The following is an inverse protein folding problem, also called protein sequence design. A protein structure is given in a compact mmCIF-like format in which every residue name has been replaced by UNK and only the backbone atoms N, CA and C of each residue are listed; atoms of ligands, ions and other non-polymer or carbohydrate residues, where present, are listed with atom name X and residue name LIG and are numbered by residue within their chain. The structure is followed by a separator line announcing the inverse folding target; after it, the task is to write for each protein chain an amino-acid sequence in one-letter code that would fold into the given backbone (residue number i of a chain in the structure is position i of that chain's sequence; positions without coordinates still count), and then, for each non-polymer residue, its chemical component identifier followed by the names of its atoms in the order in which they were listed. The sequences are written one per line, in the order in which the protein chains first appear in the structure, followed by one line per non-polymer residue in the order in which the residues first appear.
data_IF_530283842809
#
_entry.id   IF_530283842809
#
_cell.length_a   1.000
_cell.length_b   1.000
_cell.length_c   1.000
_cell.angle_alpha   90.00
_cell.angle_beta   90.00
_cell.angle_gamma   90.00
#
_symmetry.space_group_name_H-M   'P 1'
#
loop_
_entity.id
_entity.type
_entity.pdbx_description
1 polymer ?
#
# COMPACT_ATOMS: atom_id res chain seq x y z
N UNK A 1 -22.24 -11.88 0.79
CA UNK A 1 -21.16 -10.89 0.64
C UNK A 1 -19.85 -11.49 1.35
N UNK A 2 -19.41 -12.22 0.68
CA UNK A 2 -17.72 -13.07 1.04
C UNK A 2 -16.60 -11.77 1.82
N UNK A 3 -16.23 -12.15 2.76
CA UNK A 3 -15.68 -11.22 3.63
C UNK A 3 -14.21 -11.69 3.14
N UNK A 4 -13.56 -10.65 2.56
CA UNK A 4 -11.96 -10.68 2.31
C UNK A 4 -10.81 -10.64 3.49
N UNK A 5 -10.07 -11.37 3.45
CA UNK A 5 -9.20 -10.52 5.26
C UNK A 5 -7.83 -10.59 4.03
N UNK A 6 -7.75 -8.74 4.13
CA UNK A 6 -6.10 -8.33 3.61
C UNK A 6 -5.66 -7.70 4.94
N UNK A 7 -4.33 -8.22 4.87
CA UNK A 7 -3.36 -8.27 5.99
C UNK A 7 -2.39 -7.04 5.14
N UNK A 8 -1.65 -6.17 6.08
CA UNK A 8 -0.61 -5.34 6.39
C UNK A 8 0.84 -5.33 6.79
N UNK A 9 1.75 -5.15 5.91
CA UNK A 9 3.32 -5.58 6.43
C UNK A 9 3.69 -4.10 6.07
N UNK A 10 4.98 -3.65 7.35
CA UNK A 10 5.85 -2.51 7.20
C UNK A 10 7.11 -3.12 7.27
N UNK A 11 7.79 -2.46 6.07
CA UNK A 11 9.31 -2.67 5.48
C UNK A 11 9.98 -1.86 6.50
N UNK A 12 11.07 -1.65 6.72
CA UNK A 12 12.32 -1.13 6.82
C UNK A 12 13.26 -1.95 7.00
N UNK A 13 14.44 -0.89 6.82
CA UNK A 13 15.89 -1.72 7.00
C UNK A 13 16.07 -2.94 6.64
N UNK A 14 15.09 -3.86 6.00
CA UNK A 14 15.35 -5.05 5.41
C UNK A 14 14.48 -6.21 6.86
N UNK A 15 13.99 -5.53 7.59
CA UNK A 15 12.76 -6.22 8.69
C UNK A 15 11.50 -5.84 8.70
N UNK A 16 10.41 -6.70 8.91
CA UNK A 16 8.91 -6.00 9.03
C UNK A 16 9.13 -5.58 10.67
N UNK A 17 8.32 -4.04 10.70
CA UNK A 17 8.52 -3.47 11.99
C UNK A 17 7.12 -2.96 12.05
N UNK A 18 6.27 -2.78 13.16
CA UNK A 18 4.80 -2.36 13.83
C UNK A 18 5.18 -1.34 13.58
N UNK A 19 3.75 -1.00 12.58
CA UNK A 19 3.26 0.32 12.40
C UNK A 19 4.51 1.84 11.46
N UNK A 20 3.38 2.62 11.16
CA UNK A 20 4.52 3.72 10.28
C UNK A 20 5.41 4.54 11.43
N UNK A 21 5.40 4.25 12.67
CA UNK A 21 6.81 4.36 13.20
C UNK A 21 7.96 3.86 13.04
N UNK A 22 7.44 2.65 12.41
CA UNK A 22 8.75 1.99 12.27
C UNK A 22 9.98 1.69 13.47
N UNK A 23 9.84 1.77 14.76
CA UNK A 23 10.02 1.48 15.72
C UNK A 23 10.56 0.58 16.59
N UNK A 24 9.99 -0.64 16.18
CA UNK A 24 9.73 -2.00 16.93
C UNK A 24 9.66 -2.85 15.73
N UNK A 25 10.40 -4.44 15.93
CA UNK A 25 10.27 -5.32 14.74
C UNK A 25 9.13 -5.91 15.23
N UNK A 26 8.75 -6.82 14.10
CA UNK A 26 7.67 -7.62 14.30
C UNK A 26 7.66 -8.81 14.56
N UNK A 27 7.19 -9.80 15.57
CA UNK A 27 8.18 -10.77 15.73
C UNK A 27 9.60 -10.54 15.59
N UNK A 28 10.40 -11.41 15.50
CA UNK A 28 11.41 -11.56 14.87
C UNK A 28 12.16 -11.01 14.02
N UNK A 29 10.92 -10.22 13.21
CA UNK A 29 11.10 -9.08 11.96
C UNK A 29 11.79 -9.94 11.01
N UNK A 30 11.71 -11.42 10.50
CA UNK A 30 11.43 -11.96 9.23
C UNK A 30 10.45 -11.96 8.34
N UNK A 31 11.18 -11.21 7.51
CA UNK A 31 9.62 -10.63 6.54
C UNK A 31 9.15 -12.19 5.35
N UNK A 32 10.50 -12.68 5.44
CA UNK A 32 10.03 -13.77 4.18
C UNK A 32 8.56 -14.90 5.10
N UNK A 33 9.58 -15.43 6.24
CA UNK A 33 8.37 -16.03 7.40
C UNK A 33 6.98 -15.36 7.52
N UNK A 34 7.03 -14.32 7.75
CA UNK A 34 5.97 -13.73 8.04
C UNK A 34 5.03 -13.32 7.15
N UNK A 35 5.43 -13.13 6.02
CA UNK A 35 4.60 -13.09 4.61
C UNK A 35 3.90 -14.77 4.15
N UNK A 36 4.97 -15.67 3.97
CA UNK A 36 4.30 -17.04 3.84
C UNK A 36 3.35 -16.94 5.04
N UNK A 37 3.35 -16.74 6.15
CA UNK A 37 2.12 -17.43 7.10
C UNK A 37 1.00 -16.93 7.22
N UNK A 38 0.69 -15.43 6.23
CA UNK A 38 -0.13 -14.90 5.93
C UNK A 38 -0.52 -15.65 4.24
N UNK A 39 -0.26 -15.99 4.30
CA UNK A 39 -0.52 -16.44 2.93
C UNK A 39 -0.63 -17.63 3.17
N UNK A 40 -0.40 -18.78 4.01
CA UNK A 40 -0.84 -19.81 4.02
C UNK A 40 -1.74 -20.15 5.02
N UNK A 41 -2.82 -19.32 5.70
CA UNK A 41 -3.38 -18.96 7.03
C UNK A 41 -4.51 -18.22 6.61
N UNK A 42 -4.89 -18.12 5.22
CA UNK A 42 -6.56 -17.72 5.03
C UNK A 42 -6.51 -16.23 4.75
N UNK A 43 -4.95 -15.46 4.51
CA UNK A 43 -5.39 -13.96 4.02
C UNK A 43 -5.36 -13.64 1.98
N UNK A 44 -6.47 -13.08 1.86
CA UNK A 44 -6.76 -12.79 0.67
C UNK A 44 -5.65 -12.15 -0.45
N UNK A 45 -5.22 -10.76 0.28
CA UNK A 45 -4.35 -10.17 0.17
C UNK A 45 -3.35 -9.47 0.87
N UNK A 46 -2.33 -8.95 0.62
CA UNK A 46 -0.75 -8.69 1.42
C UNK A 46 -0.66 -7.25 0.83
N UNK A 47 -0.86 -6.15 1.63
CA UNK A 47 -0.16 -4.88 1.43
C UNK A 47 0.67 -4.99 2.36
N UNK A 48 1.78 -4.30 1.41
CA UNK A 48 3.20 -3.52 1.92
C UNK A 48 3.66 -2.31 1.60
N UNK A 49 4.36 -1.67 3.06
CA UNK A 49 4.39 -0.64 3.05
C UNK A 49 5.88 -0.34 3.10
N UNK A 50 5.96 0.54 2.35
CA UNK A 50 8.25 0.80 2.47
C UNK A 50 8.44 1.93 3.23
N UNK A 51 8.70 1.79 3.95
CA UNK A 51 9.32 2.71 5.05
C UNK A 51 10.62 3.27 5.22
N UNK A 52 11.25 2.94 3.91
CA UNK A 52 12.81 3.20 3.63
C UNK A 52 12.74 4.70 3.90
N UNK A 53 13.74 5.17 4.60
CA UNK A 53 14.48 6.77 5.00
C UNK A 53 15.63 7.12 3.61
N UNK A 54 15.94 5.76 2.62
CA UNK A 54 17.05 6.52 1.73
C UNK A 54 16.87 5.24 0.53
N UNK A 55 17.40 5.48 -0.79
CA UNK A 55 17.42 4.79 -1.47
C UNK A 55 18.47 3.72 -1.65
N UNK A 56 19.07 3.34 -0.75
CA UNK A 56 19.57 1.80 -0.41
C UNK A 56 18.56 0.97 0.16
N UNK A 57 17.78 1.75 1.52
CA UNK A 57 16.72 0.71 1.69
C UNK A 57 16.05 0.39 1.17
N UNK A 58 15.50 1.46 0.09
CA UNK A 58 14.51 1.12 -0.69
C UNK A 58 14.71 0.31 -1.96
N UNK A 59 15.63 0.36 -2.53
CA UNK A 59 16.16 -1.12 -3.02
C UNK A 59 16.40 -2.67 -2.13
N UNK A 60 16.25 -2.60 -0.85
CA UNK A 60 16.59 -3.73 -0.18
C UNK A 60 15.22 -4.12 0.20
N UNK A 61 14.20 -3.23 0.17
CA UNK A 61 12.93 -3.91 0.24
C UNK A 61 12.13 -4.17 -1.45
N UNK A 62 12.69 -3.06 -2.29
CA UNK A 62 12.27 -3.68 -3.29
C UNK A 62 12.82 -4.91 -3.81
N UNK A 63 13.85 -5.78 -3.90
CA UNK A 63 14.39 -7.19 -3.55
C UNK A 63 13.80 -8.28 -2.65
N UNK A 64 13.06 -7.70 -1.42
CA UNK A 64 12.60 -8.12 -0.35
C UNK A 64 11.01 -8.47 -0.83
N UNK A 65 10.39 -7.83 -1.73
CA UNK A 65 8.92 -7.84 -2.23
C UNK A 65 8.75 -8.97 -3.48
N UNK A 66 10.44 -8.25 -4.31
CA UNK A 66 10.38 -9.69 -5.65
C UNK A 66 10.75 -10.93 -5.22
N UNK A 67 11.11 -11.37 -3.59
CA UNK A 67 11.52 -12.77 -2.93
C UNK A 67 10.37 -13.21 -2.51
N UNK A 68 9.02 -12.29 -2.00
CA UNK A 68 7.98 -12.57 -1.37
C UNK A 68 6.97 -12.63 -2.32
N UNK A 69 7.35 -12.24 -3.62
CA UNK A 69 6.23 -12.59 -4.96
C UNK A 69 6.12 -14.01 -5.38
N UNK A 70 7.22 -14.44 -5.15
CA UNK A 70 7.83 -15.76 -5.57
C UNK A 70 7.08 -16.79 -4.48
N UNK A 71 6.85 -16.57 -3.37
CA UNK A 71 7.01 -17.10 -2.61
C UNK A 71 5.05 -17.66 -1.67
N UNK A 72 4.68 -16.31 -2.47
CA UNK A 72 2.88 -16.26 -1.29
C UNK A 72 2.41 -16.45 -2.29
N UNK A 73 0.99 -17.23 -2.59
CA UNK A 73 -0.35 -17.46 -3.58
C UNK A 73 -1.37 -16.73 -3.29
N UNK A 74 -1.26 -15.26 -2.56
CA UNK A 74 -2.28 -14.10 -2.55
C UNK A 74 -1.55 -13.19 -3.70
N UNK A 75 -2.22 -12.21 -4.16
CA UNK A 75 -2.13 -10.92 -4.69
C UNK A 75 -1.51 -10.17 -3.89
N UNK A 76 -0.60 -8.93 -3.92
CA UNK A 76 0.00 -8.89 -3.81
C UNK A 76 0.07 -6.60 -3.58
N UNK A 77 -0.30 -6.23 -3.22
CA UNK A 77 -0.63 -4.20 -3.28
C UNK A 77 1.19 -3.95 -2.70
N UNK A 78 1.46 -2.93 -3.10
CA UNK A 78 2.72 -2.12 -2.27
C UNK A 78 2.91 -0.40 -2.47
N UNK A 79 3.40 0.28 -1.59
CA UNK A 79 3.61 1.41 -1.73
C UNK A 79 4.48 1.90 -0.84
N UNK A 80 5.20 2.93 -0.96
CA UNK A 80 5.92 4.13 -0.18
C UNK A 80 7.25 4.08 -0.90
N UNK A 81 7.71 5.20 -0.67
CA UNK A 81 9.17 5.76 -0.96
C UNK A 81 9.04 5.83 -2.74
N UNK A 82 7.79 6.48 -3.23
CA UNK A 82 7.38 6.78 -4.48
C UNK A 82 7.85 8.44 -5.12
N UNK A 83 8.42 8.63 -6.19
CA UNK A 83 9.23 10.06 -6.13
C UNK A 83 8.79 10.15 -7.74
N UNK A 84 8.85 9.11 -8.56
CA UNK A 84 8.29 9.18 -9.90
C UNK A 84 7.88 7.86 -10.70
N UNK A 85 7.41 7.67 -12.24
CA UNK A 85 7.32 6.45 -12.44
C UNK A 85 7.43 5.55 -12.90
N UNK A 86 9.04 5.79 -12.41
CA UNK A 86 9.89 4.23 -12.72
C UNK A 86 10.23 3.80 -11.32
N UNK A 87 9.80 4.62 -10.06
CA UNK A 87 9.53 3.73 -8.49
C UNK A 87 8.20 2.65 -8.73
N UNK A 88 7.31 3.44 -9.68
CA UNK A 88 5.77 2.70 -9.38
C UNK A 88 6.24 1.54 -10.78
N UNK A 89 6.72 1.48 -11.87
CA UNK A 89 7.25 0.67 -12.85
C UNK A 89 7.81 -0.57 -11.90
N UNK A 90 8.96 -0.54 -11.02
CA UNK A 90 9.57 -1.06 -10.09
C UNK A 90 9.22 -2.19 -9.32
N UNK A 91 7.86 -1.15 -8.76
CA UNK A 91 7.13 -2.02 -7.66
C UNK A 91 5.79 -3.11 -8.23
N UNK A 92 5.61 -2.70 -9.81
CA UNK A 92 4.64 -3.58 -10.42
C UNK A 92 5.70 -4.76 -10.85
N UNK A 93 6.87 -4.38 -11.44
CA UNK A 93 7.74 -5.22 -12.12
C UNK A 93 8.45 -6.22 -10.56
N UNK A 94 8.37 -6.05 -9.56
CA UNK A 94 8.52 -6.71 -8.26
C UNK A 94 8.11 -7.54 -7.94
N UNK A 95 6.56 -7.41 -8.49
CA UNK A 95 5.08 -8.44 -8.66
C UNK A 95 4.22 -7.55 -7.83
N UNK A 96 4.15 -6.39 -7.84
CA UNK A 96 2.40 -5.96 -7.33
C UNK A 96 1.80 -5.67 -8.21
N UNK A 97 0.41 -6.35 -8.23
CA UNK A 97 -0.51 -5.91 -8.55
C UNK A 97 -1.17 -5.20 -8.90
N UNK A 98 -0.85 -4.29 -7.57
CA UNK A 98 -1.08 -2.67 -7.72
C UNK A 98 -0.37 -1.84 -6.91
N UNK A 99 -0.27 -0.99 -6.88
CA UNK A 99 0.54 0.32 -6.50
C UNK A 99 -0.23 1.49 -6.22
N UNK A 100 0.04 1.68 -4.56
CA UNK A 100 -0.46 2.80 -3.91
C UNK A 100 0.34 4.18 -3.70
N UNK A 101 -0.11 5.22 -3.67
CA UNK A 101 0.24 6.53 -3.87
C UNK A 101 0.01 6.92 -2.77
N UNK A 102 0.57 7.78 -1.75
CA UNK A 102 0.69 8.16 -0.73
C UNK A 102 0.28 9.81 -0.43
N UNK A 103 -0.67 10.38 -0.44
CA UNK A 103 -1.32 11.68 -0.23
C UNK A 103 -1.01 12.43 0.46
N UNK A 104 -0.19 11.85 1.65
CA UNK A 104 0.36 13.09 2.35
C UNK A 104 1.30 13.48 1.68
N UNK A 105 1.58 13.09 0.75
CA UNK A 105 2.54 13.37 0.08
C UNK A 105 2.00 14.19 -1.71
N UNK A 106 2.41 15.89 -1.61
CA UNK A 106 1.85 16.78 -2.81
C UNK A 106 2.81 15.99 -4.06
N UNK A 107 3.49 15.44 -4.03
CA UNK A 107 4.23 15.02 -5.65
C UNK A 107 3.63 13.50 -6.08
N UNK A 108 3.06 12.81 -5.15
CA UNK A 108 2.48 11.30 -5.26
C UNK A 108 0.85 11.94 -5.90
N UNK A 109 0.27 13.25 -5.01
CA UNK A 109 -1.30 13.36 -5.58
C UNK A 109 -0.68 13.83 -6.91
N UNK A 110 -0.01 14.65 -7.69
CA UNK A 110 0.13 15.28 -8.89
C UNK A 110 0.32 14.27 -9.89
N UNK A 111 1.53 13.16 -9.70
CA UNK A 111 1.80 12.12 -10.25
C UNK A 111 0.60 10.93 -10.72
N UNK A 112 -0.60 11.42 -9.79
CA UNK A 112 -2.18 10.19 -10.04
C UNK A 112 -2.31 10.11 -11.63
N UNK A 113 -2.26 11.11 -12.21
CA UNK A 113 -2.80 10.96 -13.40
C UNK A 113 -2.10 10.42 -14.54
N UNK A 114 -0.39 10.48 -14.22
CA UNK A 114 0.57 10.19 -15.27
C UNK A 114 0.72 9.00 -14.78
N UNK A 115 0.80 8.09 -13.93
CA UNK A 115 0.84 6.83 -13.54
C UNK A 115 -0.53 6.04 -14.10
N UNK A 116 -1.80 6.65 -13.74
CA UNK A 116 -2.75 6.22 -14.04
C UNK A 116 -2.65 5.76 -16.06
N UNK A 117 -2.44 6.62 -16.70
CA UNK A 117 -2.33 6.56 -17.50
C UNK A 117 -1.18 6.19 -18.23
N UNK A 118 -0.72 5.58 -18.04
CA UNK A 118 0.94 4.96 -17.96
C UNK A 118 0.28 3.37 -17.85
N UNK A 119 -0.04 2.96 -17.06
CA UNK A 119 0.10 1.17 -16.38
C UNK A 119 -1.55 1.09 -16.37
N UNK A 120 -2.41 1.95 -16.41
CA UNK A 120 -3.84 1.19 -16.15
C UNK A 120 -4.63 2.18 -14.87
N UNK A 121 -5.52 2.50 -14.71
CA UNK A 121 -6.40 2.90 -13.18
C UNK A 121 -6.76 1.50 -12.37
N UNK A 122 -6.72 0.33 -12.87
CA UNK A 122 -6.92 -0.64 -12.30
C UNK A 122 -5.58 -1.10 -11.40
N UNK A 123 -4.10 -0.80 -11.47
CA UNK A 123 -3.12 -1.01 -10.90
C UNK A 123 -3.27 0.30 -10.10
N UNK A 124 -3.38 1.22 -9.74
CA UNK A 124 -3.12 2.82 -9.34
C UNK A 124 -4.62 2.39 -7.57
N UNK A 125 -3.87 2.40 -6.94
CA UNK A 125 -4.85 3.08 -5.17
C UNK A 125 -3.68 4.35 -4.57
N UNK A 126 -4.98 4.83 -4.05
CA UNK A 126 -3.69 5.76 -3.23
C UNK A 126 -4.82 5.69 -1.85
N UNK A 127 -3.13 5.72 -0.87
CA UNK A 127 -3.31 6.20 0.73
C UNK A 127 -3.46 7.11 1.04
N UNK A 128 -4.34 7.23 2.73
CA UNK A 128 -4.59 9.07 2.81
C UNK A 128 -5.02 8.53 4.24
N UNK A 129 -4.60 9.45 4.80
CA UNK A 129 -5.20 9.53 6.53
C UNK A 129 -6.23 10.39 6.67
N UNK A 130 -6.58 11.55 5.46
CA UNK A 130 -7.25 12.61 6.07
C UNK A 130 -8.17 12.82 4.70
N UNK A 131 -9.54 12.89 5.47
CA UNK A 131 -11.32 12.92 4.89
C UNK A 131 -10.75 14.36 3.80
N UNK A 132 -10.29 15.14 4.24
CA UNK A 132 -10.30 16.68 3.55
C UNK A 132 -9.84 16.49 2.77
N UNK A 133 -8.49 15.97 2.57
CA UNK A 133 -7.28 15.50 1.81
C UNK A 133 -7.83 14.88 0.16
N UNK A 134 -9.29 13.77 0.70
CA UNK A 134 -9.51 13.09 -0.54
C UNK A 134 -10.47 13.82 -0.51
N UNK A 135 -11.72 14.66 0.07
CA UNK A 135 -12.54 15.53 -0.71
C UNK A 135 -12.08 16.87 -1.84
N UNK A 136 -10.61 16.64 -1.32
CA UNK A 136 -10.03 17.79 -2.19
C UNK A 136 -9.90 17.23 -3.78
N UNK A 137 -9.33 15.69 -3.13
CA UNK A 137 -8.80 15.30 -4.71
C UNK A 137 -10.16 14.88 -5.39
N UNK A 138 -11.24 14.10 -5.20
CA UNK A 138 -12.10 13.38 -5.27
C UNK A 138 -12.71 12.88 -6.26
N UNK A 139 -12.15 14.24 -7.58
CA UNK A 139 -12.46 13.95 -8.67
C UNK A 139 -10.78 13.07 -9.47
N UNK A 140 -10.16 13.59 -8.97
CA UNK A 140 -8.69 12.60 -9.90
C UNK A 140 -8.61 11.63 -9.29
N UNK A 141 -9.33 10.69 -8.15
CA UNK A 141 -9.36 9.52 -6.97
C UNK A 141 -10.43 8.46 -8.16
N UNK A 142 -11.92 9.29 -8.72
CA UNK A 142 -12.49 8.71 -8.96
C UNK A 142 -12.13 8.28 -10.54
N UNK A 143 -11.46 9.38 -11.28
CA UNK A 143 -11.13 9.12 -12.64
C UNK A 143 -9.77 8.30 -13.17
N UNK A 144 -8.43 8.07 -11.90
CA UNK A 144 -7.71 7.86 -12.37
C UNK A 144 -6.88 6.85 -11.41
N UNK A 145 -8.07 6.41 -10.62
CA UNK A 145 -7.57 5.15 -9.31
C UNK A 145 -8.37 4.18 -9.83
N UNK A 146 -8.34 2.81 -9.04
CA UNK A 146 -8.78 2.01 -8.79
C UNK A 146 -9.87 1.56 -7.29
N UNK A 147 -8.98 2.29 -6.02
CA UNK A 147 -9.12 1.79 -4.79
C UNK A 147 -8.56 2.92 -3.97
N UNK A 148 -9.07 2.97 -2.77
CA UNK A 148 -8.88 4.10 -1.81
C UNK A 148 -8.14 3.64 -0.55
N UNK A 149 -6.79 3.20 0.10
CA UNK A 149 -6.74 2.54 1.50
C UNK A 149 -6.72 3.67 2.34
N UNK A 150 -7.75 3.62 3.32
CA UNK A 150 -7.54 4.64 4.08
C UNK A 150 -7.09 4.28 5.23
N UNK A 151 -6.06 5.46 5.65
CA UNK A 151 -4.88 4.93 7.42
C UNK A 151 -5.64 5.30 8.15
N UNK A 152 -6.85 4.87 9.14
CA UNK A 152 -7.25 5.42 10.55
C UNK A 152 -7.93 4.82 11.27
N UNK A 153 -7.80 4.90 12.94
CA UNK A 153 -8.60 4.09 13.64
C UNK A 153 -9.97 4.64 13.68
N UNK A 154 -10.36 6.07 13.50
CA UNK A 154 -11.70 6.54 14.02
C UNK A 154 -12.58 7.39 12.87
N UNK A 155 -12.07 7.10 11.43
CA UNK A 155 -12.49 7.50 10.42
C UNK A 155 -14.26 7.06 10.22
N UNK A 156 -15.04 7.56 10.10
CA UNK A 156 -16.31 7.08 9.44
C UNK A 156 -16.54 6.99 8.17
N UNK A 157 -16.02 5.00 8.18
CA UNK A 157 -15.61 4.64 6.79
C UNK A 157 -17.11 4.59 5.68
N UNK A 158 -17.90 5.09 6.45
CA UNK A 158 -18.93 4.76 5.79
C UNK A 158 -19.16 6.27 4.73
N UNK A 159 -18.83 6.89 5.98
CA UNK A 159 -19.01 8.95 4.85
C UNK A 159 -17.86 8.63 3.97
N UNK A 160 -16.76 8.47 4.36
CA UNK A 160 -15.66 8.22 3.20
C UNK A 160 -15.92 7.54 2.39
N UNK A 161 -16.29 6.36 2.32
CA UNK A 161 -17.03 5.35 1.37
C UNK A 161 -18.15 6.11 0.46
N UNK A 162 -18.97 6.63 0.78
CA UNK A 162 -20.00 7.85 -0.28
C UNK A 162 -19.47 8.82 -0.65
N UNK A 163 -18.08 9.20 -0.34
CA UNK A 163 -17.33 10.56 -0.81
C UNK A 163 -16.64 9.68 -2.57
N UNK A 164 -16.21 9.00 -2.30
CA UNK A 164 -15.83 8.59 -3.73
C UNK A 164 -16.67 7.68 -4.57
N UNK A 165 -16.42 7.08 -5.76
CA UNK A 165 -17.00 5.78 -6.60
C UNK A 165 -16.52 4.53 -6.39
N UNK A 166 -14.99 4.96 -6.07
CA UNK A 166 -14.01 3.26 -5.82
C UNK A 166 -14.06 3.01 -4.75
N UNK A 167 -13.66 1.38 -4.43
CA UNK A 167 -14.23 0.68 -3.30
C UNK A 167 -12.93 2.05 -2.43
N UNK A 168 -13.12 1.48 -0.89
CA UNK A 168 -12.45 2.30 0.44
C UNK A 168 -11.88 1.16 1.14
N UNK A 169 -10.89 0.70 1.31
CA UNK A 169 -10.13 -0.38 1.98
C UNK A 169 -10.06 0.61 3.86
N UNK A 170 -10.48 0.43 5.04
CA UNK A 170 -10.02 0.71 6.06
C UNK A 170 -8.73 -0.01 6.32
N UNK A 171 -7.89 0.50 6.46
CA UNK A 171 -6.56 -0.15 7.25
C UNK A 171 -6.39 0.59 8.69
N UNK A 172 -6.03 -0.10 9.92
CA UNK A 172 -5.89 0.31 11.32
C UNK A 172 -4.36 0.53 11.29
N UNK A 173 -3.89 1.67 11.64
CA UNK A 173 -2.61 2.39 12.37
C UNK A 173 -1.85 1.60 13.12
N UNK A 174 -2.94 1.01 14.19
CA UNK A 174 -2.48 0.55 15.67
C UNK A 174 -2.01 -0.82 15.33
N UNK A 175 -0.88 -1.01 16.15
CA UNK A 175 -0.09 -1.79 16.43
C UNK A 175 -0.94 -3.25 17.05
N UNK A 176 -2.13 -3.33 17.58
CA UNK A 176 -2.63 -4.06 18.21
C UNK A 176 -3.82 -5.01 17.42
#
# INVERSE_FOLDING_TARGET
MQKKIVVHMYLKNGKAVTGFDGKELLEDGDVMSIAQHYSNNGADELLIFDLSDDDADHEQSLNLIRQISRVIDIPMSGGGHIKNLEDVKKLLYAGCQQVFLNYAKAANIELTEEVSKRFGKEKIAICTDSFAQLQANKARVNEYTSRVILLCDEVDVRTTARLVEVPVLPVSTRAD
#
